data_IF_952080797435
#
_entry.id   IF_952080797435
#
_cell.length_a   1.000
_cell.length_b   1.000
_cell.length_c   1.000
_cell.angle_alpha   90.00
_cell.angle_beta   90.00
_cell.angle_gamma   90.00
#
_symmetry.space_group_name_H-M   'P 1'
#
loop_
_entity.id
_entity.type
_entity.pdbx_description
1 polymer ?
#
# COMPACT_ATOMS: atom_id res chain seq x y z
N UNK A 1 30.26 -23.91 -52.84
CA UNK A 1 29.29 -22.78 -52.68
C UNK A 1 28.09 -22.95 -52.03
N UNK A 2 27.40 -24.14 -52.25
CA UNK A 2 25.78 -24.34 -52.20
C UNK A 2 25.64 -25.02 -50.49
N UNK A 3 26.76 -25.68 -49.69
CA UNK A 3 26.58 -26.08 -48.52
C UNK A 3 26.44 -24.87 -47.56
N UNK A 4 27.76 -23.49 -48.13
CA UNK A 4 27.52 -22.29 -46.98
C UNK A 4 26.46 -21.43 -46.65
N UNK A 5 25.92 -21.38 -48.17
CA UNK A 5 24.50 -20.76 -48.13
C UNK A 5 23.21 -21.43 -47.01
N UNK A 6 23.13 -23.12 -47.12
CA UNK A 6 21.75 -23.70 -46.18
C UNK A 6 22.23 -23.53 -45.18
N UNK A 7 23.45 -23.28 -44.52
CA UNK A 7 24.02 -23.28 -42.52
C UNK A 7 23.77 -21.77 -42.69
N UNK A 8 23.73 -20.95 -43.39
CA UNK A 8 23.61 -19.30 -43.01
C UNK A 8 21.90 -18.84 -42.74
N UNK A 9 21.04 -19.60 -43.87
CA UNK A 9 19.77 -19.28 -43.40
C UNK A 9 19.11 -20.15 -42.40
N UNK A 10 19.51 -21.28 -42.25
CA UNK A 10 19.25 -22.17 -40.68
C UNK A 10 20.01 -21.51 -39.30
N UNK A 11 20.72 -20.36 -39.41
CA UNK A 11 21.24 -19.54 -38.10
C UNK A 11 20.35 -18.18 -38.43
N UNK A 12 19.73 -17.64 -39.31
CA UNK A 12 19.06 -16.48 -39.29
C UNK A 12 17.48 -17.01 -38.75
N UNK A 13 16.88 -17.76 -39.31
CA UNK A 13 15.69 -18.87 -39.01
C UNK A 13 15.72 -18.99 -37.51
N UNK A 14 16.80 -19.61 -36.75
CA UNK A 14 16.84 -19.79 -35.24
C UNK A 14 17.17 -18.42 -34.70
N UNK A 15 18.07 -17.82 -35.28
CA UNK A 15 17.39 -16.08 -34.59
C UNK A 15 16.80 -15.36 -34.81
N UNK A 16 15.54 -15.69 -35.94
CA UNK A 16 14.45 -14.79 -35.54
C UNK A 16 13.64 -15.95 -34.54
N UNK A 17 13.61 -17.57 -34.65
CA UNK A 17 12.77 -18.07 -33.73
C UNK A 17 13.29 -17.82 -32.26
N UNK A 18 14.30 -17.35 -31.73
CA UNK A 18 15.01 -16.97 -30.49
C UNK A 18 14.32 -15.82 -29.86
N UNK A 19 14.35 -14.88 -31.16
CA UNK A 19 13.62 -13.48 -31.03
C UNK A 19 12.57 -13.07 -31.01
N UNK A 20 11.94 -13.81 -31.21
CA UNK A 20 10.19 -14.28 -31.27
C UNK A 20 9.76 -14.64 -29.81
N UNK A 21 10.88 -16.02 -29.30
CA UNK A 21 10.41 -16.48 -28.03
C UNK A 21 10.84 -15.32 -26.88
N UNK A 22 12.01 -14.55 -27.37
CA UNK A 22 12.22 -13.47 -26.20
C UNK A 22 11.10 -12.55 -26.16
N UNK A 23 10.89 -11.88 -27.44
CA UNK A 23 9.43 -10.85 -27.57
C UNK A 23 8.35 -11.19 -26.80
N UNK A 24 7.96 -12.82 -27.00
CA UNK A 24 6.78 -13.20 -26.29
C UNK A 24 6.84 -13.03 -24.46
N UNK A 25 8.14 -13.50 -24.11
CA UNK A 25 8.25 -13.49 -22.41
C UNK A 25 8.63 -12.28 -22.18
N UNK A 26 8.91 -11.17 -22.82
CA UNK A 26 8.96 -9.52 -22.78
C UNK A 26 7.63 -9.25 -22.45
N UNK A 27 6.47 -9.44 -23.37
CA UNK A 27 5.42 -9.18 -23.51
C UNK A 27 4.43 -9.26 -22.49
N UNK A 28 4.82 -10.50 -21.94
CA UNK A 28 4.41 -11.28 -20.74
C UNK A 28 4.72 -10.58 -19.51
N UNK A 29 5.77 -9.99 -19.46
CA UNK A 29 6.21 -9.53 -18.50
C UNK A 29 6.12 -8.37 -17.91
N UNK A 30 5.67 -7.74 -19.23
CA UNK A 30 4.95 -6.26 -19.22
C UNK A 30 3.77 -6.66 -18.58
N UNK A 31 2.93 -7.31 -19.48
CA UNK A 31 1.36 -7.60 -18.61
C UNK A 31 1.29 -7.64 -17.38
N UNK A 32 2.57 -8.43 -16.62
CA UNK A 32 2.36 -8.81 -15.18
C UNK A 32 2.61 -7.50 -14.29
N UNK A 33 3.49 -6.73 -14.83
CA UNK A 33 3.70 -5.12 -14.26
C UNK A 33 2.91 -4.61 -14.33
N UNK A 34 1.95 -4.52 -15.67
CA UNK A 34 0.89 -3.37 -15.73
C UNK A 34 -0.05 -4.16 -14.48
N UNK A 35 0.00 -5.08 -14.47
CA UNK A 35 -1.73 -5.46 -13.47
C UNK A 35 -0.89 -5.19 -11.90
N UNK A 36 0.08 -5.83 -11.63
CA UNK A 36 0.86 -5.10 -10.58
C UNK A 36 1.03 -3.61 -10.06
N UNK A 37 0.89 -2.37 -10.97
CA UNK A 37 0.89 -0.61 -11.36
C UNK A 37 -0.66 -0.46 -10.96
N UNK A 38 -1.38 -1.63 -12.31
CA UNK A 38 -3.64 -1.31 -11.43
C UNK A 38 -3.55 -1.26 -10.11
N UNK A 39 -3.08 -2.48 -9.73
CA UNK A 39 -3.25 -3.11 -8.17
C UNK A 39 -2.45 -1.89 -7.20
N UNK A 40 -1.33 -1.80 -7.64
CA UNK A 40 -0.97 -0.40 -7.01
C UNK A 40 -1.83 0.77 -6.67
N UNK A 41 -1.97 1.37 -7.56
CA UNK A 41 -3.16 2.50 -7.97
C UNK A 41 -3.62 2.46 -6.83
N UNK A 42 -4.42 1.64 -6.63
CA UNK A 42 -5.56 1.43 -4.95
C UNK A 42 -4.37 1.83 -3.46
N UNK A 43 -3.66 1.63 -3.70
CA UNK A 43 -2.55 1.66 -2.41
C UNK A 43 -2.32 2.98 -2.50
N UNK A 44 -1.77 3.56 -3.01
CA UNK A 44 -1.25 5.16 -3.28
C UNK A 44 -2.14 5.88 -3.54
N UNK A 45 -3.29 5.67 -3.39
CA UNK A 45 -4.97 6.99 -3.47
C UNK A 45 -4.81 7.87 -2.12
N UNK A 46 -4.74 9.03 -2.49
CA UNK A 46 -4.63 10.14 -0.80
C UNK A 46 -5.84 9.84 -0.64
N UNK A 47 -7.35 9.99 -1.83
CA UNK A 47 -8.22 9.82 -0.97
C UNK A 47 -9.23 8.52 -1.01
N UNK A 48 -9.86 8.06 -0.42
CA UNK A 48 -10.87 6.80 -0.45
C UNK A 48 -11.91 7.30 -0.77
N UNK A 49 -12.99 6.47 -1.29
CA UNK A 49 -14.67 6.12 -1.21
C UNK A 49 -14.57 5.50 0.00
N UNK A 50 -16.04 5.22 -0.06
CA UNK A 50 -16.13 4.20 1.55
C UNK A 50 -15.91 3.34 1.30
N UNK A 51 -16.25 2.66 -0.08
CA UNK A 51 -15.59 1.17 0.12
C UNK A 51 -14.36 0.78 -0.24
N UNK A 52 -13.12 1.82 -0.58
CA UNK A 52 -12.07 1.57 -0.37
C UNK A 52 -11.64 2.11 1.24
N UNK A 53 -12.31 2.65 1.62
CA UNK A 53 -11.88 2.82 3.16
C UNK A 53 -12.41 1.82 4.08
N UNK A 54 -13.51 0.86 3.79
CA UNK A 54 -13.47 -0.12 3.99
C UNK A 54 -12.87 -1.35 4.02
N UNK A 55 -12.18 -1.49 3.31
CA UNK A 55 -10.80 -2.55 2.84
C UNK A 55 -9.76 -2.33 3.39
N UNK A 56 -9.43 -0.58 3.70
CA UNK A 56 -8.39 0.15 3.97
C UNK A 56 -8.11 -0.35 5.33
N UNK A 57 -9.47 -0.13 6.36
CA UNK A 57 -9.29 -0.15 7.64
C UNK A 57 -9.92 -1.66 7.96
N UNK A 58 -10.10 -2.55 7.27
CA UNK A 58 -10.75 -3.40 7.56
C UNK A 58 -11.64 -3.84 8.37
N UNK A 59 -12.61 -3.11 8.27
CA UNK A 59 -14.08 -2.86 8.41
C UNK A 59 -14.98 -3.28 7.90
N UNK A 60 -16.21 -3.93 8.62
CA UNK A 60 -17.38 -3.86 8.42
C UNK A 60 -17.89 -2.65 7.43
N UNK A 61 -19.06 -2.59 6.11
CA UNK A 61 -19.55 -1.57 5.82
C UNK A 61 -20.40 -0.99 6.94
N UNK A 62 -20.97 -1.82 7.66
CA UNK A 62 -21.78 -1.45 8.78
C UNK A 62 -21.24 -0.83 10.07
N UNK A 63 -19.94 -1.27 10.18
CA UNK A 63 -19.38 -0.45 11.10
C UNK A 63 -18.75 0.56 10.97
N UNK A 64 -17.81 1.19 9.52
CA UNK A 64 -18.06 2.52 9.05
C UNK A 64 -18.82 3.43 9.19
N UNK A 65 -20.21 3.24 8.43
CA UNK A 65 -20.92 3.59 8.85
C UNK A 65 -21.49 4.04 10.40
N UNK A 66 -21.41 3.37 11.02
CA UNK A 66 -21.52 3.99 12.71
C UNK A 66 -20.53 4.67 12.92
N UNK A 67 -19.42 4.29 12.94
CA UNK A 67 -18.23 5.23 12.90
C UNK A 67 -18.41 6.84 12.61
N UNK A 68 -18.99 6.94 11.15
CA UNK A 68 -19.21 8.35 10.39
C UNK A 68 -20.77 8.48 10.78
N UNK A 69 -21.44 8.09 10.63
CA UNK A 69 -22.69 9.02 11.38
C UNK A 69 -22.39 9.47 13.29
N UNK A 70 -22.05 8.92 13.67
CA UNK A 70 -21.56 8.85 15.22
C UNK A 70 -20.45 10.41 15.53
N UNK A 71 -19.67 10.52 13.97
CA UNK A 71 -18.53 11.90 13.93
C UNK A 71 -17.59 11.12 14.56
N UNK A 72 -16.67 9.91 14.93
CA UNK A 72 -16.01 9.19 15.52
C UNK A 72 -14.81 9.09 14.18
N UNK A 73 -14.98 9.00 13.02
CA UNK A 73 -14.09 9.06 12.27
C UNK A 73 -13.71 10.21 11.22
N UNK A 74 -12.75 10.86 11.01
CA UNK A 74 -12.45 11.68 9.70
C UNK A 74 -12.98 11.93 8.88
N UNK A 75 -13.55 12.25 7.80
CA UNK A 75 -14.68 11.82 6.84
C UNK A 75 -14.74 13.28 6.59
N UNK A 76 -15.51 13.33 4.73
CA UNK A 76 -15.68 14.39 4.09
C UNK A 76 -16.93 13.94 3.48
N UNK A 77 -18.08 14.86 2.90
CA UNK A 77 -19.24 14.76 2.29
C UNK A 77 -19.50 15.50 1.61
N UNK A 78 -18.83 16.27 0.37
CA UNK A 78 -18.92 17.23 -0.28
C UNK A 78 -20.48 17.45 -1.02
N UNK A 79 -20.67 16.76 -1.15
CA UNK A 79 -21.92 16.97 -2.18
C UNK A 79 -23.19 16.38 -1.24
N UNK A 80 -22.77 15.58 -0.10
CA UNK A 80 -24.16 15.45 1.20
C UNK A 80 -24.75 13.94 0.71
N UNK A 81 -23.96 13.15 -0.19
CA UNK A 81 -24.59 11.71 -0.64
C UNK A 81 -23.43 10.55 -0.72
N UNK A 82 -22.04 10.85 -0.94
CA UNK A 82 -20.74 10.24 -0.91
C UNK A 82 -20.21 10.59 0.35
N UNK A 83 -19.59 9.85 1.08
CA UNK A 83 -18.47 9.58 1.91
C UNK A 83 -17.04 9.31 1.20
N UNK A 84 -15.73 10.62 1.51
CA UNK A 84 -14.70 10.04 1.25
C UNK A 84 -13.77 10.32 2.30
N UNK A 85 -12.80 9.39 2.23
CA UNK A 85 -11.59 9.69 3.56
C UNK A 85 -10.22 10.17 2.91
N UNK A 86 -9.42 10.73 4.01
CA UNK A 86 -7.93 11.49 3.32
C UNK A 86 -7.28 10.24 4.02
N UNK A 87 -6.28 9.50 3.80
CA UNK A 87 -5.60 8.30 3.45
C UNK A 87 -5.11 8.98 4.81
N UNK A 88 -4.39 9.86 5.28
CA UNK A 88 -3.37 10.53 6.34
C UNK A 88 -4.13 10.42 7.83
N UNK A 89 -5.53 11.09 7.36
CA UNK A 89 -6.55 11.21 8.74
C UNK A 89 -6.51 9.84 8.70
N UNK A 90 -6.81 9.14 8.40
CA UNK A 90 -7.05 7.65 8.65
C UNK A 90 -6.05 7.00 9.53
N UNK A 91 -4.95 7.19 8.69
CA UNK A 91 -3.57 6.94 9.45
C UNK A 91 -3.55 7.62 10.56
N UNK A 92 -3.76 8.46 11.18
CA UNK A 92 -3.35 9.44 12.37
C UNK A 92 -4.63 9.25 13.09
N UNK A 93 -5.89 8.86 12.57
CA UNK A 93 -6.90 8.41 13.61
C UNK A 93 -6.42 6.57 14.08
N UNK A 94 -5.90 6.04 13.26
CA UNK A 94 -5.89 4.22 13.51
C UNK A 94 -4.32 4.82 14.82
N UNK A 95 -3.46 5.33 14.72
CA UNK A 95 -2.36 5.61 15.28
C UNK A 95 -2.88 6.64 16.82
N UNK A 96 -3.98 7.42 17.34
CA UNK A 96 -4.61 8.19 18.17
C UNK A 96 -4.44 7.63 19.50
N UNK A 97 -4.67 6.75 19.74
CA UNK A 97 -4.69 6.29 20.84
C UNK A 97 -3.16 4.97 21.42
N UNK A 98 -2.49 5.42 21.15
CA UNK A 98 -1.40 4.66 21.29
C UNK A 98 -1.12 4.00 22.93
N UNK A 99 -0.80 2.80 23.03
CA UNK A 99 -0.60 2.56 24.49
C UNK A 99 0.92 2.66 24.86
N UNK A 100 1.56 3.17 25.48
CA UNK A 100 2.64 2.95 25.98
C UNK A 100 3.24 1.37 26.77
N UNK A 101 4.53 1.49 25.97
CA UNK A 101 4.99 0.25 26.26
C UNK A 101 5.63 -0.07 28.04
N UNK A 102 5.70 -1.17 28.86
CA UNK A 102 5.97 -1.46 29.99
C UNK A 102 7.26 -0.53 30.50
N UNK A 103 8.55 -0.86 29.35
CA UNK A 103 9.75 -0.06 29.75
C UNK A 103 9.74 2.00 29.45
N UNK A 104 8.68 1.84 28.17
CA UNK A 104 8.30 3.59 28.74
C UNK A 104 7.73 4.30 30.05
N UNK A 105 6.81 3.52 30.29
CA UNK A 105 6.02 3.83 31.47
C UNK A 105 7.10 3.89 32.80
N UNK A 106 8.21 2.88 32.92
CA UNK A 106 9.18 2.80 34.07
C UNK A 106 9.99 3.80 33.78
N UNK A 107 10.48 4.27 32.86
CA UNK A 107 11.39 5.18 31.99
C UNK A 107 10.51 6.68 33.13
N UNK A 108 9.19 6.53 32.34
CA UNK A 108 8.78 7.78 32.55
C UNK A 108 8.89 8.07 34.40
N UNK A 109 8.20 6.97 35.06
CA UNK A 109 8.46 6.80 36.52
C UNK A 109 9.43 7.29 37.14
N UNK A 110 10.93 7.01 36.14
CA UNK A 110 12.54 7.30 36.98
C UNK A 110 12.50 8.42 36.56
N UNK A 111 12.29 9.31 35.46
CA UNK A 111 12.60 10.49 35.57
C UNK A 111 11.07 11.28 36.22
N UNK A 112 10.11 11.14 36.30
CA UNK A 112 9.54 11.90 37.33
C UNK A 112 10.26 12.09 39.22
N UNK A 113 10.54 10.89 39.04
CA UNK A 113 11.56 10.67 40.78
C UNK A 113 12.76 11.12 40.56
N UNK A 114 13.62 11.03 39.11
CA UNK A 114 14.54 12.01 39.55
C UNK A 114 14.28 13.94 39.53
N UNK A 115 13.32 14.04 38.70
CA UNK A 115 12.55 15.30 38.63
C UNK A 115 12.35 15.70 40.21
N UNK A 116 11.49 15.06 40.88
CA UNK A 116 11.13 15.57 42.05
C UNK A 116 12.08 15.34 43.43
N UNK A 117 13.55 15.36 43.00
CA UNK A 117 14.97 15.35 43.63
C UNK A 117 14.28 14.03 44.59
N UNK A 118 13.83 13.13 44.65
CA UNK A 118 13.60 12.00 45.09
C UNK A 118 14.44 10.79 45.23
N UNK A 119 15.83 11.21 44.61
CA UNK A 119 16.70 10.33 44.36
C UNK A 119 18.15 10.96 44.30
N UNK A 120 18.59 10.57 44.99
CA UNK A 120 20.46 11.55 44.90
C UNK A 120 21.30 10.14 44.20
N UNK A 121 21.85 10.08 43.16
CA UNK A 121 22.75 9.32 42.31
C UNK A 121 23.88 9.15 43.75
#
# INVERSE_FOLDING_TARGET
>A
MSLTIKDDFSAEVHSLILNRFKMDEILKRLENLQRLIESQGIYSKEVLNFNEACQYLELSQSHLYKLTSAGNVPHYKPNGKKLYFKRTELENWLLRNRSMSAEEVEQQAADYLIKKGRVKL
#
